data_IF_128453475749
#
_entry.id   IF_128453475749
#
_cell.length_a   1.000
_cell.length_b   1.000
_cell.length_c   1.000
_cell.angle_alpha   90.00
_cell.angle_beta   90.00
_cell.angle_gamma   90.00
#
_symmetry.space_group_name_H-M   'P 1'
#
loop_
_entity.id
_entity.type
_entity.pdbx_description
1 polymer ?
#
# COMPACT_ATOMS: atom_id res chain seq x y z
N UNK A 1 -9.14 12.41 -31.92
CA UNK A 1 -8.19 11.45 -30.91
C UNK A 1 -7.04 12.22 -30.16
N UNK A 2 -7.18 12.21 -29.47
CA UNK A 2 -6.12 12.83 -28.30
C UNK A 2 -4.67 12.11 -28.65
N UNK A 3 -3.67 12.90 -28.77
CA UNK A 3 -2.23 12.80 -28.52
C UNK A 3 -1.80 12.45 -27.19
N UNK A 4 -0.68 11.49 -27.02
CA UNK A 4 0.00 11.89 -25.79
C UNK A 4 -0.34 12.87 -25.01
N UNK A 5 0.73 13.76 -25.94
CA UNK A 5 1.35 15.31 -25.54
C UNK A 5 -0.75 16.09 -24.58
N UNK A 6 -1.84 15.40 -25.64
CA UNK A 6 -2.87 16.27 -24.79
C UNK A 6 -2.87 15.74 -23.14
N UNK A 7 -2.85 14.75 -23.16
CA UNK A 7 -3.54 13.77 -22.23
C UNK A 7 -2.80 14.01 -21.16
N UNK A 8 -3.26 14.40 -19.98
CA UNK A 8 -2.93 14.67 -18.79
C UNK A 8 -1.92 13.49 -18.04
N UNK A 9 -1.30 13.74 -17.25
CA UNK A 9 -0.53 12.26 -16.66
C UNK A 9 -1.22 12.00 -15.36
N UNK A 10 -1.47 10.57 -15.31
CA UNK A 10 -2.08 10.36 -14.14
C UNK A 10 -0.96 9.08 -12.98
N UNK A 11 -1.04 9.66 -11.77
CA UNK A 11 -0.59 8.85 -10.83
C UNK A 11 -1.54 7.40 -10.65
N UNK A 12 -0.63 6.48 -10.56
CA UNK A 12 -1.08 5.08 -10.45
C UNK A 12 -0.22 4.62 -9.11
N UNK A 13 -0.94 4.38 -7.96
CA UNK A 13 -0.72 3.81 -7.34
C UNK A 13 -1.43 2.44 -6.73
N UNK A 14 -0.73 1.53 -5.59
CA UNK A 14 -0.67 0.26 -5.15
C UNK A 14 -1.03 0.36 -3.49
N UNK A 15 -2.37 -0.06 -3.12
CA UNK A 15 -2.50 -0.61 -1.71
C UNK A 15 -2.43 -1.75 -1.15
N UNK A 16 -1.58 -2.40 0.02
CA UNK A 16 -1.22 -3.63 0.18
C UNK A 16 -2.20 -3.38 1.43
N UNK A 17 -3.57 -4.22 1.29
CA UNK A 17 -4.36 -4.62 2.85
C UNK A 17 -4.31 -5.79 3.77
N UNK A 18 -3.03 -5.57 4.61
CA UNK A 18 -2.69 -7.27 5.05
C UNK A 18 -4.04 -7.21 6.45
N UNK A 19 -4.70 -8.52 6.18
CA UNK A 19 -5.21 -8.71 7.21
C UNK A 19 -5.02 -10.01 8.41
N UNK A 20 -5.27 -9.98 9.80
CA UNK A 20 -5.11 -11.38 10.28
C UNK A 20 -6.52 -10.85 11.26
N UNK A 21 -6.62 -12.12 11.77
CA UNK A 21 -6.92 -12.44 13.13
C UNK A 21 -6.92 -12.84 14.20
N UNK A 22 -7.11 -12.21 15.27
CA UNK A 22 -6.22 -12.67 16.56
C UNK A 22 -7.05 -12.12 17.36
N UNK A 23 -7.38 -13.04 18.44
CA UNK A 23 -8.74 -13.27 19.70
C UNK A 23 -9.82 -13.22 19.12
N UNK A 24 -10.29 -13.53 18.05
CA UNK A 24 -11.66 -13.37 17.59
C UNK A 24 -11.81 -12.03 16.56
N UNK A 25 -10.60 -11.26 16.44
CA UNK A 25 -11.30 -9.65 16.11
C UNK A 25 -9.90 -9.97 14.84
N UNK A 26 -11.19 -9.02 13.70
CA UNK A 26 -10.40 -8.76 12.57
C UNK A 26 -9.43 -7.35 12.53
N UNK A 27 -7.64 -7.44 12.39
CA UNK A 27 -6.73 -6.44 12.56
C UNK A 27 -6.32 -6.38 11.19
N UNK A 28 -6.08 -4.98 10.82
CA UNK A 28 -5.37 -4.65 9.68
C UNK A 28 -3.56 -4.22 9.97
N UNK A 29 -3.20 -4.63 9.21
CA UNK A 29 -1.31 -4.01 9.29
C UNK A 29 -1.57 -2.32 9.15
N UNK A 30 -1.24 -1.48 9.73
CA UNK A 30 -0.75 -0.13 9.54
C UNK A 30 0.55 0.34 9.79
N UNK A 31 0.80 0.93 8.97
CA UNK A 31 2.48 1.71 9.02
C UNK A 31 2.10 3.48 9.03
N UNK A 32 3.01 3.66 10.19
CA UNK A 32 2.88 5.25 10.52
C UNK A 32 3.79 6.06 9.72
N UNK A 33 3.90 6.73 8.90
CA UNK A 33 4.73 7.85 7.90
C UNK A 33 5.86 8.48 8.71
N UNK A 34 6.66 8.35 8.47
CA UNK A 34 7.49 9.23 8.36
C UNK A 34 8.32 10.60 8.14
N UNK A 35 7.47 10.68 7.17
CA UNK A 35 7.61 11.70 6.67
C UNK A 35 6.66 12.47 5.88
N UNK A 36 6.60 14.01 5.30
CA UNK A 36 5.93 14.58 5.25
C UNK A 36 5.34 14.03 3.87
N UNK A 37 4.06 14.28 3.12
CA UNK A 37 2.93 14.75 3.82
C UNK A 37 3.00 14.10 4.77
N UNK A 38 1.79 13.98 5.93
CA UNK A 38 1.06 13.30 6.79
C UNK A 38 2.24 12.78 7.66
N UNK A 39 2.91 12.97 8.44
CA UNK A 39 3.83 12.80 9.27
C UNK A 39 3.39 12.01 10.11
N UNK A 40 3.37 10.93 10.76
CA UNK A 40 2.89 10.38 11.77
C UNK A 40 1.77 10.32 12.31
N UNK A 41 0.78 9.97 10.75
CA UNK A 41 -0.44 9.42 10.63
C UNK A 41 -0.20 7.81 10.04
N UNK A 42 -1.25 6.94 10.90
CA UNK A 42 -1.18 5.82 10.25
C UNK A 42 -2.12 5.96 8.84
N UNK A 43 -1.58 4.78 8.34
CA UNK A 43 -1.96 4.16 7.06
C UNK A 43 -1.64 3.14 6.62
N UNK A 44 -2.55 2.75 5.18
CA UNK A 44 -2.41 1.01 4.50
C UNK A 44 -0.90 1.23 3.35
N UNK A 45 -0.71 0.18 3.98
CA UNK A 45 1.15 0.50 3.11
C UNK A 45 0.79 0.55 1.82
N UNK A 46 1.73 1.78 1.19
CA UNK A 46 1.44 1.99 -0.24
C UNK A 46 2.52 2.70 -0.97
N UNK A 47 2.19 2.59 -2.60
CA UNK A 47 3.33 3.63 -3.28
C UNK A 47 2.55 3.32 -4.05
N UNK A 48 3.57 4.14 -5.20
CA UNK A 48 3.57 4.88 -6.75
C UNK A 48 4.29 3.45 -7.52
N UNK A 49 3.78 2.68 -8.79
CA UNK A 49 3.96 2.10 -9.33
C UNK A 49 5.31 2.79 -10.44
N UNK A 50 6.53 1.96 -10.40
CA UNK A 50 7.52 2.46 -11.44
C UNK A 50 7.37 2.48 -13.23
N UNK A 51 8.03 3.19 -13.74
CA UNK A 51 7.54 3.01 -15.60
C UNK A 51 7.71 1.45 -15.83
N UNK A 52 8.81 0.81 -15.10
CA UNK A 52 9.56 -0.42 -15.58
C UNK A 52 8.86 -1.90 -14.95
N UNK A 53 8.01 -1.28 -14.29
CA UNK A 53 7.28 -2.66 -13.64
C UNK A 53 5.57 -3.24 -13.73
N UNK A 54 5.33 -4.35 -13.62
CA UNK A 54 3.54 -4.31 -13.45
C UNK A 54 3.38 -4.54 -12.35
N UNK A 55 2.09 -4.14 -12.20
CA UNK A 55 1.12 -3.58 -10.78
C UNK A 55 1.39 -4.85 -10.14
N UNK A 56 1.34 -5.59 -9.79
CA UNK A 56 0.73 -6.71 -9.27
C UNK A 56 2.80 -7.01 -8.67
N UNK A 57 3.69 -7.02 -9.23
CA UNK A 57 5.22 -6.48 -8.90
C UNK A 57 5.48 -5.46 -7.81
N UNK A 58 4.71 -4.28 -8.83
CA UNK A 58 4.55 -3.27 -7.47
C UNK A 58 4.14 -3.49 -5.91
N UNK A 59 3.08 -3.90 -5.97
CA UNK A 59 2.31 -4.38 -4.70
C UNK A 59 3.06 -5.58 -3.87
N UNK A 60 3.88 -6.24 -4.81
CA UNK A 60 4.71 -7.35 -3.29
C UNK A 60 6.28 -6.34 -2.93
N UNK A 61 6.69 -5.61 -4.23
CA UNK A 61 7.45 -4.59 -3.74
C UNK A 61 7.00 -3.67 -2.72
N UNK A 62 6.08 -3.04 -2.97
CA UNK A 62 5.86 -2.13 -1.70
C UNK A 62 5.36 -3.05 -0.27
N UNK A 63 4.78 -3.72 -0.29
CA UNK A 63 4.70 -4.52 0.99
C UNK A 63 5.98 -4.88 1.76
N UNK A 64 6.98 -5.32 0.84
CA UNK A 64 8.15 -5.76 1.23
C UNK A 64 9.20 -4.42 1.80
N UNK A 65 8.90 -3.15 0.99
CA UNK A 65 9.68 -1.99 1.71
C UNK A 65 9.04 -1.43 2.41
N UNK A 66 7.74 -1.79 2.54
CA UNK A 66 6.91 -0.76 3.93
C UNK A 66 6.53 -1.60 5.26
N UNK A 67 6.81 -3.32 5.27
CA UNK A 67 6.25 -4.04 6.00
C UNK A 67 7.43 -4.99 6.51
N UNK A 68 8.21 -5.39 5.45
CA UNK A 68 9.52 -6.58 5.19
C UNK A 68 8.69 -8.02 5.19
N UNK A 69 7.25 -8.17 5.05
CA UNK A 69 6.93 -8.99 4.35
C UNK A 69 7.09 -9.46 3.30
N UNK A 70 7.45 -10.51 2.54
CA UNK A 70 7.56 -10.97 1.47
C UNK A 70 6.46 -12.70 1.15
N UNK A 71 7.13 -12.86 0.07
CA UNK A 71 6.98 -14.50 -0.34
C UNK A 71 5.49 -14.46 0.02
N UNK A 72 4.94 -13.87 -0.27
CA UNK A 72 3.00 -14.15 0.68
C UNK A 72 2.39 -14.25 -1.08
N UNK A 73 1.17 -14.43 -1.31
CA UNK A 73 0.09 -14.36 -2.52
C UNK A 73 -0.30 -13.28 -2.02
N UNK A 74 -0.64 -11.99 -3.04
CA UNK A 74 -1.57 -10.94 -2.84
C UNK A 74 -2.43 -11.18 -4.07
N UNK A 75 -4.01 -10.73 -3.58
CA UNK A 75 -5.02 -10.87 -4.53
C UNK A 75 -5.20 -9.60 -4.82
N UNK A 76 -5.93 -8.71 -5.88
CA UNK A 76 -6.34 -7.94 -5.98
C UNK A 76 -7.60 -7.70 -5.78
N UNK A 77 -7.92 -6.93 -4.98
CA UNK A 77 -8.95 -6.47 -3.98
C UNK A 77 -9.98 -5.39 -5.06
N UNK A 78 -9.64 -4.07 -5.58
CA UNK A 78 -10.51 -3.28 -6.49
C UNK A 78 -9.67 -2.22 -7.40
N UNK A 79 -10.07 -1.83 -7.74
CA UNK A 79 -9.15 -0.71 -8.23
C UNK A 79 -10.59 0.51 -8.22
N UNK A 80 -9.77 1.83 -7.24
CA UNK A 80 -10.17 3.08 -6.89
C UNK A 80 -10.05 4.01 -8.16
N UNK A 81 -10.70 4.65 -8.72
CA UNK A 81 -10.25 5.38 -10.38
C UNK A 81 -11.64 6.66 -9.97
N UNK A 82 -12.21 7.25 -8.90
CA UNK A 82 -13.07 8.80 -8.52
C UNK A 82 -12.18 9.43 -8.95
N UNK A 83 -12.23 10.21 -9.93
CA UNK A 83 -11.44 11.42 -9.94
C UNK A 83 -11.44 12.50 -8.95
N UNK A 84 -12.24 12.44 -7.99
CA UNK A 84 -12.37 13.39 -6.69
C UNK A 84 -11.98 12.67 -5.50
N UNK A 85 -11.36 11.71 -5.35
CA UNK A 85 -11.11 10.84 -3.88
C UNK A 85 -9.49 11.55 -3.88
N UNK A 86 -8.85 11.83 -4.91
CA UNK A 86 -7.28 12.70 -4.15
C UNK A 86 -7.69 14.44 -4.39
N UNK A 87 -7.81 15.17 -3.62
CA UNK A 87 -8.00 16.31 -4.11
C UNK A 87 -6.41 17.35 -4.90
N UNK A 88 -5.68 16.79 -4.30
CA UNK A 88 -3.84 17.33 -5.09
C UNK A 88 -3.75 16.65 -6.30
N UNK A 89 -4.30 15.62 -6.87
CA UNK A 89 -4.10 14.50 -8.07
C UNK A 89 -4.94 13.72 -8.67
N UNK A 90 -4.82 13.34 -9.90
CA UNK A 90 -5.60 12.23 -10.63
C UNK A 90 -5.17 11.28 -9.45
N UNK A 91 -5.02 10.28 -9.06
CA UNK A 91 -4.33 9.40 -8.50
C UNK A 91 -5.59 8.21 -8.60
N UNK A 92 -5.54 7.22 -9.19
CA UNK A 92 -5.76 5.92 -9.46
C UNK A 92 -5.03 4.70 -8.76
N UNK A 93 -5.61 4.12 -7.47
CA UNK A 93 -5.42 2.86 -6.83
C UNK A 93 -5.89 1.79 -6.82
N UNK A 94 -4.65 1.06 -7.05
CA UNK A 94 -4.82 -0.88 -7.05
C UNK A 94 -5.06 -1.25 -5.76
N UNK A 95 -5.76 -1.73 -5.52
CA UNK A 95 -5.53 -2.27 -3.70
C UNK A 95 -6.00 -3.66 -4.18
N UNK A 96 -4.52 -4.41 -2.87
CA UNK A 96 -4.81 -5.92 -3.00
C UNK A 96 -4.56 -6.05 -1.93
N UNK A 97 -5.05 -7.12 -1.27
CA UNK A 97 -5.02 -8.13 0.27
C UNK A 97 -4.79 -8.97 0.41
N UNK A 98 -4.13 -9.56 1.59
CA UNK A 98 -4.22 -11.24 2.20
C UNK A 98 -4.75 -11.29 3.42
N UNK A 99 -4.89 -12.55 3.68
CA UNK A 99 -5.13 -12.73 5.01
C UNK A 99 -4.03 -13.35 5.45
N UNK A 100 -3.14 -13.24 6.16
CA UNK A 100 -1.88 -13.67 7.26
C UNK A 100 -2.37 -14.20 8.87
N UNK A 101 -1.54 -15.22 9.30
CA UNK A 101 -1.60 -15.26 10.52
C UNK A 101 -0.50 -14.26 11.36
N UNK A 102 -0.62 -13.41 11.87
CA UNK A 102 0.46 -12.43 12.85
C UNK A 102 1.22 -13.34 13.26
N UNK A 103 0.86 -14.70 14.19
CA UNK A 103 2.85 -15.13 14.25
C UNK A 103 3.85 -15.30 13.26
N UNK A 104 3.22 -15.24 11.90
CA UNK A 104 3.92 -15.32 10.72
C UNK A 104 4.62 -14.34 10.20
N UNK A 105 4.07 -13.30 10.65
CA UNK A 105 4.92 -11.88 10.55
C UNK A 105 6.10 -11.02 11.65
N UNK A 106 7.10 -11.01 11.17
CA UNK A 106 8.36 -10.31 12.45
C UNK A 106 7.84 -8.78 11.72
N UNK A 107 7.36 -8.07 12.65
CA UNK A 107 6.96 -6.47 12.55
C UNK A 107 9.08 -5.86 12.98
N UNK A 108 9.63 -5.25 12.01
CA UNK A 108 10.84 -4.72 12.22
C UNK A 108 11.09 -3.62 11.45
N UNK A 109 10.96 -2.29 12.13
CA UNK A 109 10.94 -1.34 11.65
C UNK A 109 12.46 0.03 11.23
N UNK A 110 13.48 -0.95 11.47
CA UNK A 110 14.61 -0.42 11.23
C UNK A 110 15.48 -0.15 9.97
N UNK A 111 14.52 -1.19 8.99
CA UNK A 111 15.05 -1.34 7.69
C UNK A 111 13.78 -0.34 6.71
N UNK A 112 12.57 -0.26 7.12
CA UNK A 112 11.71 -0.04 6.33
C UNK A 112 11.44 1.59 6.00
N UNK A 113 11.19 1.53 4.02
CA UNK A 113 11.27 2.84 4.28
C UNK A 113 10.12 4.03 4.08
N UNK A 114 9.99 4.72 4.59
CA UNK A 114 9.51 6.06 5.06
C UNK A 114 8.77 5.63 6.12
N UNK A 115 8.87 4.70 6.64
CA UNK A 115 8.22 4.22 7.96
C UNK A 115 8.86 4.40 9.70
N UNK A 116 8.00 4.56 10.00
CA UNK A 116 8.31 4.95 11.59
C UNK A 116 7.97 4.01 12.58
N UNK A 117 6.87 3.76 12.49
CA UNK A 117 6.23 2.09 13.20
C UNK A 117 5.23 1.92 12.21
N UNK A 118 5.19 0.50 12.61
CA UNK A 118 4.39 -0.61 12.26
C UNK A 118 3.34 -1.36 13.48
N UNK A 119 2.37 -1.70 12.90
CA UNK A 119 0.88 -2.18 14.18
C UNK A 119 0.29 -3.02 13.74
N UNK A 120 -0.93 -3.66 13.92
CA UNK A 120 -2.20 -4.46 13.98
C UNK A 120 -3.29 -3.24 14.58
N UNK A 121 -3.59 -3.16 13.87
CA UNK A 121 -5.18 -2.07 14.39
C UNK A 121 -6.47 -2.78 14.28
N UNK A 122 -7.46 -2.36 14.86
CA UNK A 122 -8.80 -3.07 15.29
C UNK A 122 -9.20 -2.36 13.43
#
# INVERSE_FOLDING_TARGET
MRTFAETKTHEVTVDVVILTIHNDKLKVLLVKRANEPFRGRWSIPGGFIRLSENIDDAALRVLKEKTTVSNIYLEQLYTFGDPLRYPAARVITCAYFALLRAEDIKLDTKKLEGVSDIQWHE
#
